data_IF_439712613193
#
_entry.id   IF_439712613193
#
_cell.length_a   1.000
_cell.length_b   1.000
_cell.length_c   1.000
_cell.angle_alpha   90.00
_cell.angle_beta   90.00
_cell.angle_gamma   90.00
#
_symmetry.space_group_name_H-M   'P 1'
#
loop_
_entity.id
_entity.type
_entity.pdbx_description
1 polymer ?
#
# COMPACT_ATOMS: atom_id res chain seq x y z
N UNK A 1 35.44 2.23 7.33
CA UNK A 1 34.67 2.91 6.52
C UNK A 1 33.35 1.74 6.14
N UNK A 2 33.51 0.50 5.58
CA UNK A 2 32.30 -0.82 5.42
C UNK A 2 31.67 -0.74 6.90
N UNK A 3 32.07 -0.41 7.99
CA UNK A 3 31.94 -0.63 9.44
C UNK A 3 30.32 0.48 9.79
N UNK A 4 30.62 1.75 9.28
CA UNK A 4 29.20 2.98 9.31
C UNK A 4 28.41 2.61 8.54
N UNK A 5 28.85 2.31 7.71
CA UNK A 5 27.83 1.97 6.16
C UNK A 5 26.83 0.79 7.11
N UNK A 6 27.61 -0.26 7.34
CA UNK A 6 26.50 -1.38 7.94
C UNK A 6 25.94 -0.78 9.19
N UNK A 7 26.32 0.23 10.00
CA UNK A 7 25.46 0.46 10.81
C UNK A 7 24.25 1.55 10.81
N UNK A 8 24.55 2.18 9.55
CA UNK A 8 23.39 3.53 8.96
C UNK A 8 22.18 2.30 8.46
N UNK A 9 22.58 1.50 7.54
CA UNK A 9 21.85 0.63 6.86
C UNK A 9 21.01 -0.64 8.19
N UNK A 10 21.86 -0.59 8.89
CA UNK A 10 20.77 -1.01 10.37
C UNK A 10 20.03 -0.10 11.01
N UNK A 11 20.20 1.06 11.09
CA UNK A 11 19.20 2.29 11.66
C UNK A 11 18.41 2.19 10.86
N UNK A 12 18.89 2.27 9.65
CA UNK A 12 17.87 2.66 8.24
C UNK A 12 16.30 0.86 8.53
N UNK A 13 16.97 0.00 8.62
CA UNK A 13 16.25 -1.24 8.50
C UNK A 13 15.47 -0.96 9.39
N UNK A 14 16.01 -0.56 10.94
CA UNK A 14 15.12 -0.15 12.65
C UNK A 14 13.91 0.44 11.69
N UNK A 15 14.33 1.28 11.04
CA UNK A 15 12.96 2.82 10.63
C UNK A 15 11.87 1.84 10.16
N UNK A 16 12.18 1.14 9.32
CA UNK A 16 11.01 0.40 8.66
C UNK A 16 10.04 -0.68 9.78
N UNK A 17 10.52 -1.58 11.50
CA UNK A 17 9.62 -1.94 12.26
C UNK A 17 8.61 -0.88 12.52
N UNK A 18 8.73 0.68 12.58
CA UNK A 18 7.34 1.28 12.83
C UNK A 18 6.79 1.95 11.40
N UNK A 19 6.64 0.99 10.37
CA UNK A 19 6.13 0.81 9.07
C UNK A 19 4.46 -0.45 9.42
N UNK A 20 3.82 0.31 8.98
CA UNK A 20 2.44 -0.64 9.60
C UNK A 20 1.45 -0.10 8.83
N UNK A 21 0.55 -0.94 8.06
CA UNK A 21 -1.11 -0.76 7.36
C UNK A 21 -1.63 -0.72 8.61
N UNK A 22 -2.58 -0.22 8.88
CA UNK A 22 -3.64 -0.24 10.20
C UNK A 22 -4.88 -1.63 9.60
N UNK A 23 -5.30 -2.11 10.75
CA UNK A 23 -6.21 -3.18 10.58
C UNK A 23 -7.75 -2.52 10.15
N UNK A 24 -9.13 -2.79 10.12
CA UNK A 24 -9.91 -2.16 9.96
C UNK A 24 -10.32 -1.63 11.32
N UNK A 25 -10.65 -2.46 12.89
CA UNK A 25 -10.86 -2.36 13.77
C UNK A 25 -10.31 -0.42 14.15
N UNK A 26 -9.15 -0.03 13.68
CA UNK A 26 -7.97 0.64 13.85
C UNK A 26 -8.46 1.93 13.07
N UNK A 27 -9.66 2.39 12.61
CA UNK A 27 -10.13 3.34 12.02
C UNK A 27 -11.16 3.26 12.89
N UNK A 28 -11.51 4.77 12.46
CA UNK A 28 -12.30 5.09 13.41
C UNK A 28 -14.12 4.75 12.82
N UNK A 29 -14.46 5.03 14.45
CA UNK A 29 -16.19 3.90 14.76
C UNK A 29 -17.27 5.32 13.69
N UNK A 30 -16.93 6.28 14.21
CA UNK A 30 -17.57 7.13 13.19
C UNK A 30 -17.38 7.97 12.11
N UNK A 31 -17.82 8.35 11.09
CA UNK A 31 -17.90 9.21 9.60
C UNK A 31 -17.19 10.39 9.83
N UNK A 32 -16.33 10.44 8.94
CA UNK A 32 -14.89 12.02 9.00
C UNK A 32 -15.41 12.59 7.97
N UNK A 33 -15.19 13.87 7.67
CA UNK A 33 -15.05 15.23 6.79
C UNK A 33 -14.06 14.46 5.69
N UNK A 34 -14.06 15.54 4.35
CA UNK A 34 -13.00 15.51 3.30
C UNK A 34 -11.75 15.65 3.88
N UNK A 35 -11.32 16.66 4.84
CA UNK A 35 -9.84 17.36 5.22
C UNK A 35 -9.88 15.93 6.49
N UNK A 36 -10.75 15.69 7.00
CA UNK A 36 -9.86 14.61 7.99
C UNK A 36 -10.23 13.20 7.58
N UNK A 37 -10.77 12.90 6.38
CA UNK A 37 -9.89 11.22 5.45
C UNK A 37 -8.91 11.94 4.70
N UNK A 38 -8.03 13.10 4.62
CA UNK A 38 -6.81 13.35 3.73
C UNK A 38 -6.49 13.51 5.44
N UNK A 39 -6.56 13.95 5.97
CA UNK A 39 -5.53 13.91 7.21
C UNK A 39 -5.19 12.21 7.61
N UNK A 40 -6.11 11.38 7.95
CA UNK A 40 -6.14 10.27 8.27
C UNK A 40 -5.31 8.83 7.00
N UNK A 41 -5.36 9.39 5.81
CA UNK A 41 -4.69 9.07 4.94
C UNK A 41 -3.03 8.98 4.82
N UNK A 42 -3.10 10.97 4.64
CA UNK A 42 -1.47 10.55 5.05
C UNK A 42 -0.80 10.70 6.04
N UNK A 43 -1.94 10.06 7.05
CA UNK A 43 -1.06 9.81 8.50
C UNK A 43 -0.89 8.42 8.07
N UNK A 44 -1.81 6.95 7.74
CA UNK A 44 -1.43 6.08 7.82
C UNK A 44 -0.49 6.10 6.42
N UNK A 45 -0.32 6.34 5.55
CA UNK A 45 0.63 7.04 4.59
C UNK A 45 2.42 6.92 4.23
N UNK A 46 2.09 7.59 5.27
CA UNK A 46 3.35 8.82 5.78
C UNK A 46 4.72 8.31 5.07
N UNK A 47 5.04 6.72 5.61
CA UNK A 47 6.20 5.81 5.23
C UNK A 47 6.03 4.77 4.46
N UNK A 48 4.92 5.43 3.60
CA UNK A 48 4.14 4.00 2.34
C UNK A 48 4.19 4.73 1.29
N UNK A 49 4.45 6.21 1.11
CA UNK A 49 3.67 7.02 -0.28
C UNK A 49 4.76 8.41 -0.19
N UNK A 50 5.69 8.63 -0.82
CA UNK A 50 5.83 9.63 -1.44
C UNK A 50 5.00 11.00 -1.58
N UNK A 51 3.80 10.62 -1.75
CA UNK A 51 3.08 11.98 -2.54
C UNK A 51 1.85 11.70 -1.35
N UNK A 52 1.75 13.15 -0.48
CA UNK A 52 0.67 13.28 -0.06
C UNK A 52 -0.73 13.55 -0.53
N UNK A 53 -1.68 13.45 -0.21
CA UNK A 53 -3.17 12.74 -0.34
C UNK A 53 -3.67 14.63 -0.44
N UNK A 54 -4.84 14.35 -1.41
CA UNK A 54 -5.56 15.86 -1.55
C UNK A 54 -6.97 15.98 -2.29
N UNK A 55 -7.94 16.64 -1.35
CA UNK A 55 -9.37 16.18 -2.03
C UNK A 55 -9.80 15.82 -3.16
N UNK A 56 -8.74 16.72 -4.02
CA UNK A 56 -8.88 16.59 -6.32
C UNK A 56 -8.57 14.80 -6.48
N UNK A 57 -7.61 14.33 -5.58
CA UNK A 57 -7.61 13.25 -5.81
C UNK A 57 -8.72 12.13 -5.16
N UNK A 58 -9.53 12.48 -4.18
CA UNK A 58 -10.65 11.93 -3.68
C UNK A 58 -11.64 11.71 -4.33
N UNK A 59 -12.12 13.42 -4.80
CA UNK A 59 -12.52 13.36 -5.87
C UNK A 59 -12.45 12.71 -7.19
N UNK A 60 -11.12 12.48 -7.88
CA UNK A 60 -11.21 11.83 -8.79
C UNK A 60 -11.10 10.28 -9.03
N UNK A 61 -11.05 9.95 -7.50
CA UNK A 61 -11.42 8.65 -7.47
C UNK A 61 -12.17 8.03 -7.38
N UNK A 62 -13.14 9.15 -6.83
CA UNK A 62 -14.90 8.63 -6.65
C UNK A 62 -15.33 9.10 -7.76
N UNK A 63 -15.08 9.60 -9.05
CA UNK A 63 -15.18 9.99 -10.25
C UNK A 63 -15.13 9.08 -11.27
N UNK A 64 -13.77 8.48 -10.83
CA UNK A 64 -13.55 7.41 -12.03
C UNK A 64 -14.31 6.24 -11.38
N UNK A 65 -15.20 6.07 -9.87
CA UNK A 65 -15.67 5.11 -9.52
C UNK A 65 -14.83 3.85 -9.24
N UNK A 66 -13.51 4.46 -8.19
CA UNK A 66 -12.90 3.54 -7.74
C UNK A 66 -12.83 3.46 -5.76
N UNK A 67 -13.60 4.58 -5.90
CA UNK A 67 -14.43 4.72 -4.58
C UNK A 67 -15.54 4.88 -4.58
N UNK A 68 -16.62 4.88 -3.54
CA UNK A 68 -18.34 5.17 -3.60
C UNK A 68 -18.16 6.45 -3.05
N UNK A 69 -19.16 7.12 -4.04
CA UNK A 69 -19.86 8.33 -3.52
C UNK A 69 -20.09 8.68 -1.95
N UNK A 70 -19.66 9.63 -1.27
CA UNK A 70 -19.72 9.85 -0.10
C UNK A 70 -21.06 10.19 0.25
N UNK A 71 -21.73 9.95 1.57
CA UNK A 71 -22.93 9.81 1.81
C UNK A 71 -23.43 11.48 2.56
N UNK A 72 -23.89 12.39 1.97
CA UNK A 72 -24.01 13.63 2.72
C UNK A 72 -22.64 14.36 2.87
N UNK A 73 -21.48 14.49 2.18
CA UNK A 73 -19.90 14.57 2.33
C UNK A 73 -19.43 14.26 3.25
N UNK A 74 -20.00 12.95 3.66
CA UNK A 74 -19.47 12.09 4.76
C UNK A 74 -19.02 11.04 4.21
N UNK A 75 -17.50 10.29 5.05
CA UNK A 75 -17.20 9.45 4.66
C UNK A 75 -16.76 8.43 6.12
N UNK A 76 -16.64 6.99 5.90
CA UNK A 76 -16.73 5.74 6.52
C UNK A 76 -15.71 5.21 6.16
N UNK A 77 -15.73 4.07 7.39
CA UNK A 77 -14.16 2.84 7.03
C UNK A 77 -13.93 2.36 5.93
N UNK A 78 -15.22 1.84 5.28
CA UNK A 78 -14.95 1.54 3.74
C UNK A 78 -13.94 2.71 3.09
N UNK A 79 -14.21 4.06 2.83
CA UNK A 79 -13.89 4.76 2.21
C UNK A 79 -12.32 5.31 2.32
N UNK A 80 -12.09 4.69 3.76
CA UNK A 80 -10.52 4.91 4.41
C UNK A 80 -9.61 3.52 3.94
N UNK A 81 -10.22 2.42 4.03
CA UNK A 81 -10.10 1.03 3.08
C UNK A 81 -9.48 1.44 1.62
N UNK A 82 -10.48 1.92 0.89
CA UNK A 82 -10.28 2.18 -0.55
C UNK A 82 -9.21 2.97 -0.45
N UNK A 83 -9.35 4.39 0.19
CA UNK A 83 -8.06 5.38 -0.16
C UNK A 83 -6.91 4.69 -0.10
N UNK A 84 -6.13 3.93 0.85
CA UNK A 84 -5.41 3.13 1.48
C UNK A 84 -4.73 2.22 0.31
N UNK A 85 -5.57 1.34 -0.25
CA UNK A 85 -5.47 0.33 -1.45
C UNK A 85 -5.15 0.98 -2.77
N UNK A 86 -6.36 1.92 -3.22
CA UNK A 86 -5.49 2.71 -4.38
C UNK A 86 -4.79 3.44 -4.24
N UNK A 87 -4.29 4.41 -3.10
CA UNK A 87 -3.32 5.10 -2.60
C UNK A 87 -1.75 4.50 -2.88
N UNK A 88 -1.54 2.78 -2.57
CA UNK A 88 -0.56 2.25 -2.55
C UNK A 88 -0.72 1.82 -3.64
N UNK A 89 -1.47 0.84 -4.33
CA UNK A 89 -1.76 0.40 -6.16
C UNK A 89 -1.28 1.37 -7.09
N UNK A 90 -1.67 2.25 -7.58
CA UNK A 90 -1.38 3.34 -7.61
C UNK A 90 -0.01 3.69 -8.55
N UNK A 91 0.80 3.28 -7.79
CA UNK A 91 2.15 3.80 -8.00
C UNK A 91 3.16 2.71 -8.94
N UNK A 92 2.21 1.32 -8.61
CA UNK A 92 2.61 0.35 -9.63
C UNK A 92 2.11 0.00 -11.25
N UNK A 93 0.52 -0.05 -10.81
CA UNK A 93 -0.77 -0.30 -12.01
C UNK A 93 -1.52 0.88 -12.45
N UNK A 94 -1.77 1.13 -13.52
CA UNK A 94 -2.85 2.24 -14.14
C UNK A 94 -3.99 1.92 -13.07
N UNK A 95 -4.99 3.03 -13.16
CA UNK A 95 -6.20 3.09 -12.48
C UNK A 95 -6.95 2.49 -12.44
N UNK A 96 -7.47 1.96 -14.17
CA UNK A 96 -8.57 1.13 -14.70
C UNK A 96 -7.85 -0.39 -13.59
N UNK A 97 -6.85 -0.93 -13.53
CA UNK A 97 -6.39 -2.02 -13.34
C UNK A 97 -6.85 -2.36 -11.94
N UNK A 98 -6.41 -1.53 -10.92
CA UNK A 98 -6.55 -1.19 -9.83
C UNK A 98 -8.06 -1.31 -9.89
N UNK A 99 -8.98 -0.52 -10.37
CA UNK A 99 -10.08 -0.41 -10.36
C UNK A 99 -11.27 -1.64 -10.22
N UNK A 100 -10.22 -2.59 -11.34
CA UNK A 100 -11.19 -4.14 -11.47
C UNK A 100 -10.62 -5.14 -10.81
N UNK A 101 -9.61 -4.80 -10.38
CA UNK A 101 -8.77 -5.68 -9.10
C UNK A 101 -9.58 -5.37 -7.82
N UNK A 102 -10.10 -4.29 -7.32
CA UNK A 102 -10.63 -4.08 -6.29
C UNK A 102 -12.64 -4.83 -6.49
N UNK A 103 -12.92 -4.18 -7.73
CA UNK A 103 -14.49 -4.77 -8.10
C UNK A 103 -14.63 -6.17 -8.34
N UNK A 104 -13.30 -7.26 -8.42
CA UNK A 104 -13.25 -8.64 -8.75
C UNK A 104 -13.26 -9.02 -7.20
N UNK A 105 -12.64 -8.59 -6.29
CA UNK A 105 -12.43 -9.03 -4.82
C UNK A 105 -13.76 -9.21 -4.45
N UNK A 106 -14.28 -7.79 -4.61
CA UNK A 106 -15.77 -7.22 -3.41
C UNK A 106 -16.69 -8.18 -4.33
N UNK A 107 -16.55 -8.88 -4.83
CA UNK A 107 -17.85 -9.43 -5.88
C UNK A 107 -17.88 -11.13 -4.86
N UNK A 108 -16.55 -11.94 -4.10
CA UNK A 108 -16.62 -12.48 -2.68
C UNK A 108 -16.66 -12.17 -1.56
N UNK A 109 -16.41 -10.64 -1.86
CA UNK A 109 -15.96 -10.64 -0.09
C UNK A 109 -16.84 -9.17 -0.21
N UNK A 110 -17.12 -8.77 1.36
CA UNK A 110 -16.93 -7.28 1.82
C UNK A 110 -16.07 -6.63 2.26
N UNK A 111 -16.06 -5.52 1.92
CA UNK A 111 -15.03 -4.35 1.68
C UNK A 111 -14.02 -4.49 3.13
N UNK A 112 -14.64 -5.05 4.33
CA UNK A 112 -13.95 -5.17 5.73
C UNK A 112 -12.93 -6.37 5.53
N UNK A 113 -13.51 -7.71 4.71
CA UNK A 113 -12.99 -8.95 4.75
C UNK A 113 -11.78 -8.44 4.10
N UNK A 114 -11.98 -7.95 2.73
CA UNK A 114 -11.22 -7.28 1.31
C UNK A 114 -9.98 -6.72 2.19
N UNK A 115 -10.04 -5.80 3.18
CA UNK A 115 -9.64 -4.82 3.21
C UNK A 115 -8.41 -5.30 4.68
N UNK A 116 -8.85 -5.60 5.83
CA UNK A 116 -8.16 -6.89 6.41
C UNK A 116 -7.16 -7.90 5.69
N UNK A 117 -7.85 -8.56 4.63
CA UNK A 117 -6.76 -9.86 4.09
C UNK A 117 -5.71 -9.04 3.20
N UNK A 118 -5.70 -7.70 2.90
CA UNK A 118 -4.84 -7.12 2.19
C UNK A 118 -3.81 -6.66 3.28
N UNK A 119 -4.74 -6.06 4.32
CA UNK A 119 -3.46 -4.96 5.38
C UNK A 119 -3.08 -6.20 6.20
N UNK A 120 -2.83 -7.45 6.40
CA UNK A 120 -2.69 -8.79 7.17
C UNK A 120 -1.30 -9.22 6.06
N UNK A 121 -1.93 -9.53 4.71
CA UNK A 121 -0.71 -9.83 3.94
C UNK A 121 0.47 -8.58 3.75
N UNK A 122 -0.16 -7.27 3.64
CA UNK A 122 1.37 -6.56 3.72
C UNK A 122 1.68 -6.11 4.75
N UNK A 123 1.58 -6.35 5.60
CA UNK A 123 2.18 -6.62 7.39
C UNK A 123 3.06 -7.66 7.57
N UNK A 124 2.64 -9.08 7.45
CA UNK A 124 3.01 -10.24 7.17
C UNK A 124 4.28 -9.90 6.29
N UNK A 125 4.04 -9.53 5.00
CA UNK A 125 5.14 -9.36 3.72
C UNK A 125 6.59 -8.69 4.78
N UNK A 126 5.62 -7.05 4.63
CA UNK A 126 6.79 -6.39 5.56
C UNK A 126 7.85 -7.11 6.57
N UNK A 127 7.27 -7.44 7.86
CA UNK A 127 7.77 -8.61 8.47
C UNK A 127 8.50 -9.58 8.55
N UNK A 128 8.36 -9.95 7.47
CA UNK A 128 9.44 -11.19 7.10
C UNK A 128 10.55 -10.66 5.83
N UNK A 129 10.16 -9.33 5.26
CA UNK A 129 11.21 -9.12 4.41
C UNK A 129 12.45 -8.62 5.24
N UNK A 130 11.73 -8.52 6.64
CA UNK A 130 13.16 -7.65 8.13
C UNK A 130 13.87 -9.32 8.00
N UNK A 131 13.17 -9.49 8.35
CA UNK A 131 13.69 -11.10 9.33
C UNK A 131 14.35 -11.77 8.41
N UNK A 132 14.47 -11.47 6.94
CA UNK A 132 15.07 -12.25 5.40
C UNK A 132 16.03 -10.96 5.35
N UNK A 133 16.25 -9.71 5.55
CA UNK A 133 17.04 -8.70 5.36
C UNK A 133 18.28 -8.67 6.32
N UNK A 134 17.92 -8.79 7.33
CA UNK A 134 18.94 -9.34 8.38
C UNK A 134 20.12 -10.03 7.83
N UNK A 135 19.56 -11.51 6.96
CA UNK A 135 20.77 -11.83 6.55
C UNK A 135 21.22 -11.59 5.34
N UNK A 136 20.93 -10.29 4.72
CA UNK A 136 21.79 -9.64 3.62
C UNK A 136 23.10 -8.59 4.30
N UNK A 137 23.17 -8.48 5.29
CA UNK A 137 23.74 -7.03 6.38
C UNK A 137 25.31 -7.52 6.00
N UNK A 138 25.95 -9.03 5.49
CA UNK A 138 27.00 -9.29 5.17
C UNK A 138 27.84 -9.25 3.83
N UNK A 139 26.79 -8.48 3.05
CA UNK A 139 27.08 -8.30 2.10
C UNK A 139 27.63 -6.44 1.88
N UNK A 140 29.21 -6.34 1.51
CA UNK A 140 29.39 -5.15 1.84
C UNK A 140 29.54 -4.09 0.53
N UNK A 141 28.46 -4.04 0.22
CA UNK A 141 27.91 -3.08 -1.31
C UNK A 141 26.55 -2.66 -0.95
N UNK A 142 26.05 -1.67 -0.62
CA UNK A 142 24.68 -0.96 -0.84
C UNK A 142 23.76 -0.95 -2.39
N UNK A 143 24.85 -0.82 -3.25
CA UNK A 143 24.76 -0.46 -4.36
C UNK A 143 23.84 -1.68 -5.20
N UNK A 144 24.78 -2.91 -4.65
CA UNK A 144 24.46 -4.47 -5.49
C UNK A 144 22.97 -4.30 -5.07
N UNK A 145 23.23 -4.50 -3.64
CA UNK A 145 21.58 -4.41 -2.62
C UNK A 145 20.47 -4.03 -3.44
N UNK A 146 20.95 -2.50 -3.68
CA UNK A 146 20.00 -1.41 -4.52
C UNK A 146 19.36 -1.79 -5.39
N UNK A 147 20.78 -2.40 -6.41
CA UNK A 147 20.21 -2.71 -7.74
C UNK A 147 19.08 -4.50 -7.82
N UNK A 148 19.79 -5.46 -7.00
CA UNK A 148 18.75 -6.28 -6.55
C UNK A 148 17.14 -6.24 -6.39
N UNK A 149 16.99 -5.52 -5.44
CA UNK A 149 15.90 -4.61 -4.97
C UNK A 149 14.84 -4.11 -5.99
N UNK A 150 15.79 -3.74 -6.90
CA UNK A 150 14.94 -2.91 -8.27
C UNK A 150 14.96 -3.82 -8.91
N UNK A 151 15.55 -5.11 -9.53
CA UNK A 151 15.48 -6.02 -10.29
C UNK A 151 14.09 -6.86 -9.94
N UNK A 152 14.33 -7.07 -8.55
CA UNK A 152 13.13 -8.21 -8.51
C UNK A 152 11.67 -7.24 -8.16
N UNK A 153 11.83 -5.65 -8.04
CA UNK A 153 10.59 -5.01 -8.12
C UNK A 153 9.95 -4.86 -9.19
N UNK A 154 10.75 -4.64 -10.65
CA UNK A 154 10.86 -4.76 -11.73
C UNK A 154 9.99 -6.35 -12.43
N UNK A 155 10.84 -7.34 -12.09
CA UNK A 155 9.85 -9.02 -12.24
C UNK A 155 9.07 -8.96 -11.48
N UNK A 156 8.97 -8.61 -10.78
CA UNK A 156 7.39 -8.80 -9.86
C UNK A 156 5.93 -8.49 -10.50
N UNK A 157 7.01 -6.88 -10.60
CA UNK A 157 5.27 -6.21 -11.88
C UNK A 157 4.96 -7.24 -12.99
N UNK A 158 6.37 -7.34 -13.74
CA UNK A 158 5.66 -7.90 -14.65
C UNK A 158 5.18 -9.41 -14.57
N UNK A 159 5.58 -10.14 -13.46
CA UNK A 159 4.62 -11.38 -12.99
C UNK A 159 3.51 -11.20 -12.64
N UNK A 160 3.08 -9.92 -12.37
CA UNK A 160 1.71 -9.79 -11.46
C UNK A 160 0.47 -9.08 -12.61
N UNK A 161 1.35 -8.71 -13.70
CA UNK A 161 0.66 -8.02 -14.65
C UNK A 161 0.53 -9.06 -15.73
N UNK A 162 1.09 -10.45 -16.25
CA UNK A 162 0.62 -11.26 -16.79
C UNK A 162 0.07 -11.73 -15.67
N UNK A 163 -0.38 -12.07 -14.60
CA UNK A 163 -1.48 -13.06 -14.00
C UNK A 163 -2.50 -11.82 -13.96
N UNK A 164 -2.79 -10.80 -13.87
CA UNK A 164 -3.80 -9.82 -14.03
C UNK A 164 -4.51 -10.10 -15.46
N UNK A 165 -3.88 -9.90 -16.44
CA UNK A 165 -3.86 -10.16 -18.21
C UNK A 165 -4.83 -11.64 -18.57
N UNK A 166 -4.02 -12.60 -17.68
CA UNK A 166 -4.36 -13.99 -17.73
C UNK A 166 -5.60 -14.23 -16.93
N UNK A 167 -6.00 -13.37 -16.19
CA UNK A 167 -7.43 -13.28 -15.27
C UNK A 167 -8.56 -12.71 -16.27
N UNK A 168 -8.36 -11.72 -16.48
CA UNK A 168 -9.59 -10.82 -17.84
C UNK A 168 -9.70 -11.47 -19.22
N UNK A 169 -8.76 -12.38 -19.54
CA UNK A 169 -8.65 -13.30 -20.82
C UNK A 169 -9.71 -14.03 -20.79
N UNK A 170 -10.40 -14.58 -19.44
CA UNK A 170 -11.26 -15.51 -19.46
C UNK A 170 -12.95 -14.99 -19.90
#
# INVERSE_FOLDING_TARGET
MSSRINDELKLSLIQFNDIYLPMWKEFPDFQVYMDQLVSLGNRYLKDLSDSELTPSMINSYVKKGLMQRPEKKKYDASHIAELLVISLLKTIYPLEVVKNCINEILKEQSVEQAYNSFANLFNDTLHNIENSSYNFIDTSNTLELTEKFAIRAVIYKLVSQKLIDSYYKK
#
